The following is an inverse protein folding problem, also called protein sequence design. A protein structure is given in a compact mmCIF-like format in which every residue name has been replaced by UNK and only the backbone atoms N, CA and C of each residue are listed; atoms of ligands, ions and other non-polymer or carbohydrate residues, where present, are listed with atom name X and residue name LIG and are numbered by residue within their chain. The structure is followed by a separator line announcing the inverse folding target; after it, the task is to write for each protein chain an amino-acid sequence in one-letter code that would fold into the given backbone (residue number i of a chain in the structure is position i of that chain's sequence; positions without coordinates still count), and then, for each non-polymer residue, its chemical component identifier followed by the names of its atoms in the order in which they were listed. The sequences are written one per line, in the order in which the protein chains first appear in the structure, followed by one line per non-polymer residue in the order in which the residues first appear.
data_IF_181871126287
#
_entry.id   IF_181871126287
#
_cell.length_a   1.000
_cell.length_b   1.000
_cell.length_c   1.000
_cell.angle_alpha   90.00
_cell.angle_beta   90.00
_cell.angle_gamma   90.00
#
_symmetry.space_group_name_H-M   'P 1'
#
loop_
_entity.id
_entity.type
_entity.pdbx_description
1 polymer ?
#
# COMPACT_ATOMS: atom_id res chain seq x y z
N UNK A 1 13.90 -15.31 -52.60
CA UNK A 1 13.03 -14.36 -53.92
C UNK A 1 12.46 -13.72 -52.91
N UNK A 2 12.76 -12.31 -53.36
CA UNK A 2 11.84 -11.04 -52.22
C UNK A 2 10.43 -11.07 -53.19
N UNK A 3 9.25 -10.89 -52.85
CA UNK A 3 7.95 -10.63 -53.61
C UNK A 3 8.64 -9.30 -54.06
N UNK A 4 7.61 -9.03 -55.02
CA UNK A 4 7.95 -8.01 -56.37
C UNK A 4 7.15 -7.33 -54.99
N UNK A 5 7.30 -5.91 -54.92
CA UNK A 5 6.24 -4.62 -53.59
C UNK A 5 7.16 -4.75 -52.45
N UNK A 6 8.24 -5.69 -51.52
CA UNK A 6 8.51 -5.80 -50.41
C UNK A 6 9.94 -4.55 -50.23
N UNK A 7 9.66 -3.69 -49.61
CA UNK A 7 10.38 -2.46 -49.25
C UNK A 7 11.16 -3.63 -48.01
N UNK A 8 12.81 -3.14 -48.24
CA UNK A 8 13.20 -3.43 -47.38
C UNK A 8 13.99 -2.13 -46.65
N UNK A 9 13.93 -2.00 -45.50
CA UNK A 9 14.25 -0.97 -44.43
C UNK A 9 15.66 -1.19 -43.86
N UNK A 10 16.53 -1.39 -44.05
CA UNK A 10 17.92 -1.87 -43.76
C UNK A 10 17.96 -0.81 -42.13
N UNK A 11 18.08 -2.01 -41.12
CA UNK A 11 17.65 -1.72 -39.94
C UNK A 11 19.41 -2.01 -38.90
N UNK A 12 19.96 -1.20 -38.77
CA UNK A 12 21.29 -1.11 -37.88
C UNK A 12 21.19 -1.77 -36.82
N UNK A 13 21.45 -3.03 -36.02
CA UNK A 13 21.24 -3.90 -34.92
C UNK A 13 21.54 -3.16 -33.78
N UNK A 14 22.51 -2.64 -33.77
CA UNK A 14 23.48 -1.90 -32.95
C UNK A 14 22.55 -0.83 -32.27
N UNK A 15 21.81 0.02 -32.84
CA UNK A 15 21.00 0.99 -32.90
C UNK A 15 19.55 0.58 -32.34
N UNK A 16 18.79 -1.04 -32.57
CA UNK A 16 18.03 -1.38 -32.76
C UNK A 16 18.00 -2.03 -31.24
N UNK A 17 19.33 -2.42 -30.78
CA UNK A 17 19.32 -3.37 -29.48
C UNK A 17 19.75 -1.96 -28.60
N UNK A 18 20.16 -1.11 -28.68
CA UNK A 18 20.40 0.68 -27.57
C UNK A 18 19.08 0.74 -27.67
N UNK A 19 17.92 0.93 -28.87
CA UNK A 19 16.68 1.73 -28.41
C UNK A 19 15.89 0.28 -27.57
N UNK A 20 15.66 -0.47 -28.19
CA UNK A 20 15.25 -1.63 -27.50
C UNK A 20 15.71 -2.49 -26.24
N UNK A 21 17.21 -2.04 -25.27
CA UNK A 21 17.45 -1.91 -24.60
C UNK A 21 16.84 -0.53 -22.85
N UNK A 22 16.76 0.28 -23.93
CA UNK A 22 16.25 1.95 -23.16
C UNK A 22 15.05 1.65 -22.76
N UNK A 23 14.27 0.94 -23.75
CA UNK A 23 12.60 0.86 -23.62
C UNK A 23 12.52 0.12 -22.72
N UNK A 24 13.30 -1.32 -22.50
CA UNK A 24 13.17 -2.10 -21.61
C UNK A 24 13.39 -1.70 -20.19
N UNK A 25 14.71 -0.92 -20.37
CA UNK A 25 15.02 -0.14 -18.81
C UNK A 25 14.23 0.60 -18.63
N UNK A 26 13.23 1.83 -19.24
CA UNK A 26 12.31 2.74 -18.96
C UNK A 26 11.24 1.78 -18.21
N UNK A 27 10.97 0.66 -18.87
CA UNK A 27 9.63 0.02 -18.53
C UNK A 27 9.95 -0.64 -17.41
N UNK A 28 11.41 -1.17 -17.19
CA UNK A 28 11.39 -2.26 -15.54
C UNK A 28 11.85 -0.79 -14.65
N UNK A 29 12.34 0.09 -14.67
CA UNK A 29 12.19 1.32 -13.30
C UNK A 29 11.49 2.11 -13.27
N UNK A 30 10.67 2.21 -13.90
CA UNK A 30 8.82 2.82 -14.15
C UNK A 30 7.67 2.18 -13.37
N UNK A 31 7.69 0.99 -14.13
CA UNK A 31 6.61 0.32 -14.07
C UNK A 31 6.83 -1.46 -13.29
N UNK A 32 7.77 -1.74 -12.97
CA UNK A 32 7.76 -2.45 -12.49
C UNK A 32 9.00 -2.71 -10.79
N UNK A 33 9.84 -2.08 -11.24
CA UNK A 33 10.98 -2.27 -9.66
C UNK A 33 10.64 -1.24 -8.66
N UNK A 34 10.50 0.04 -8.85
CA UNK A 34 10.83 1.00 -7.97
C UNK A 34 9.13 1.47 -7.41
N UNK A 35 8.87 1.61 -6.16
CA UNK A 35 7.67 2.26 -5.69
C UNK A 35 7.55 3.67 -6.05
N UNK A 36 5.86 4.44 -6.29
CA UNK A 36 5.92 6.16 -5.88
C UNK A 36 6.14 6.24 -4.82
N UNK A 37 6.81 7.55 -4.88
CA UNK A 37 7.08 8.08 -3.71
C UNK A 37 5.65 8.34 -2.57
N UNK A 38 4.95 8.54 -3.51
CA UNK A 38 3.53 9.23 -2.87
C UNK A 38 2.72 8.27 -2.21
N UNK A 39 2.62 6.63 -2.27
CA UNK A 39 1.68 5.98 -2.03
C UNK A 39 2.94 4.29 -1.82
N UNK A 40 3.97 4.11 -1.51
CA UNK A 40 5.28 3.35 -1.77
C UNK A 40 4.45 2.25 -2.05
N UNK A 41 4.17 1.86 -3.48
CA UNK A 41 3.64 0.85 -4.05
C UNK A 41 4.37 0.88 -5.67
N UNK A 42 4.92 -0.45 -5.03
CA UNK A 42 5.02 -0.88 -6.60
C UNK A 42 3.61 -1.61 -7.55
N UNK A 43 4.04 -1.08 -9.15
CA UNK A 43 2.38 -1.40 -10.19
C UNK A 43 1.83 -2.67 -9.37
N UNK A 44 2.51 -4.06 -9.35
CA UNK A 44 1.60 -4.88 -9.14
C UNK A 44 1.14 -4.84 -7.66
N UNK A 45 1.94 -4.13 -6.71
CA UNK A 45 1.16 -4.10 -5.45
C UNK A 45 0.00 -3.57 -5.37
N UNK A 46 -0.07 -2.08 -5.54
CA UNK A 46 -1.10 -1.04 -6.34
C UNK A 46 -2.50 -2.04 -7.03
N UNK A 47 -1.85 -2.48 -7.99
CA UNK A 47 -3.21 -3.62 -8.79
C UNK A 47 -3.68 -4.46 -8.17
N UNK A 48 -2.79 -5.26 -6.87
CA UNK A 48 -3.09 -6.12 -5.99
C UNK A 48 -4.42 -5.60 -5.27
N UNK A 49 -4.23 -4.58 -4.60
CA UNK A 49 -4.84 -3.69 -3.64
C UNK A 49 -6.13 -3.65 -4.61
N UNK A 50 -6.14 -2.71 -5.53
CA UNK A 50 -7.07 -1.90 -6.83
C UNK A 50 -7.65 -2.85 -7.42
N UNK A 51 -8.01 -4.55 -7.40
CA UNK A 51 -7.74 -5.43 -7.52
C UNK A 51 -9.40 -6.08 -6.22
N UNK A 52 -8.49 -6.22 -5.28
CA UNK A 52 -9.38 -6.51 -4.05
C UNK A 52 -9.85 -5.27 -3.87
N UNK A 53 -10.29 -4.15 -4.10
CA UNK A 53 -10.99 -3.04 -3.68
C UNK A 53 -12.27 -3.23 -4.90
N UNK A 54 -12.06 -3.92 -5.95
CA UNK A 54 -13.30 -3.92 -7.41
C UNK A 54 -13.87 -4.99 -6.62
N UNK A 55 -13.29 -5.99 -6.44
CA UNK A 55 -14.13 -7.16 -5.52
C UNK A 55 -14.63 -7.04 -4.17
N UNK A 56 -14.76 -5.79 -3.89
CA UNK A 56 -15.33 -6.05 -2.48
C UNK A 56 -14.66 -6.59 -1.36
N UNK A 57 -13.74 -7.19 -1.37
CA UNK A 57 -12.99 -7.66 -0.42
C UNK A 57 -12.17 -7.15 0.36
N UNK A 58 -13.03 -6.48 1.20
CA UNK A 58 -12.53 -5.81 2.29
C UNK A 58 -12.67 -6.29 3.76
N UNK A 59 -11.90 -5.75 4.39
CA UNK A 59 -11.37 -6.33 6.12
C UNK A 59 -12.62 -6.94 6.97
N UNK A 60 -13.83 -6.06 6.94
CA UNK A 60 -14.61 -7.01 7.16
C UNK A 60 -15.57 -7.60 6.30
N UNK A 61 -15.24 -7.99 5.33
CA UNK A 61 -16.04 -8.95 4.34
C UNK A 61 -15.22 -10.43 4.42
N UNK A 62 -16.22 -11.21 3.64
CA UNK A 62 -15.80 -13.06 4.20
C UNK A 62 -14.39 -13.05 3.15
N UNK A 63 -13.06 -13.73 3.63
CA UNK A 63 -12.49 -14.09 2.48
C UNK A 63 -13.10 -14.85 1.15
N UNK A 64 -11.79 -14.19 0.34
CA UNK A 64 -12.11 -14.80 -1.23
C UNK A 64 -10.75 -15.92 -1.01
N UNK A 65 -11.17 -16.54 -2.54
CA UNK A 65 -10.11 -17.36 -2.88
C UNK A 65 -9.15 -16.71 -3.29
N UNK A 66 -7.87 -16.93 -3.37
CA UNK A 66 -6.58 -16.33 -3.89
C UNK A 66 -6.54 -16.13 -5.28
N UNK A 67 -6.96 -17.15 -5.53
CA UNK A 67 -6.92 -17.81 -7.37
C UNK A 67 -7.79 -16.71 -7.89
N UNK A 68 -8.94 -16.51 -7.76
CA UNK A 68 -9.88 -15.51 -7.83
C UNK A 68 -9.52 -13.82 -7.96
N UNK A 69 -8.86 -13.37 -6.82
CA UNK A 69 -8.14 -12.19 -6.95
C UNK A 69 -6.95 -12.42 -7.77
N UNK A 70 -6.35 -13.03 -8.14
CA UNK A 70 -5.10 -13.34 -8.89
C UNK A 70 -5.79 -13.39 -10.20
N UNK A 71 -6.69 -13.77 -10.43
CA UNK A 71 -6.83 -13.97 -12.35
C UNK A 71 -7.90 -12.82 -12.30
N UNK A 72 -8.59 -12.13 -11.24
CA UNK A 72 -9.07 -11.13 -12.07
C UNK A 72 -8.36 -9.38 -11.94
N UNK A 73 -7.08 -9.74 -10.99
CA UNK A 73 -5.87 -8.68 -11.60
C UNK A 73 -5.07 -8.56 -12.28
N UNK A 74 -5.09 -10.14 -13.22
CA UNK A 74 -4.26 -10.41 -14.30
C UNK A 74 -5.11 -10.04 -15.91
N UNK A 75 -6.39 -10.91 -15.39
CA UNK A 75 -7.26 -10.45 -16.72
C UNK A 75 -7.60 -8.56 -16.70
N UNK A 76 -7.47 -7.66 -15.27
CA UNK A 76 -7.92 -6.70 -15.96
C UNK A 76 -6.72 -5.31 -15.74
N UNK A 77 -5.68 -6.03 -15.12
CA UNK A 77 -4.63 -4.55 -14.96
C UNK A 77 -3.45 -5.13 -15.03
N UNK A 78 -3.07 -6.54 -14.68
CA UNK A 78 -1.60 -7.01 -14.92
C UNK A 78 -1.00 -7.97 -15.39
N UNK A 79 -1.11 -8.07 -16.85
CA UNK A 79 -0.65 -8.92 -18.31
C UNK A 79 0.79 -9.79 -17.90
N UNK A 80 0.89 -10.42 -17.04
CA UNK A 80 2.13 -11.01 -16.12
C UNK A 80 2.37 -12.52 -15.86
N UNK A 81 2.90 -12.70 -15.82
CA UNK A 81 2.55 -14.53 -14.71
C UNK A 81 1.76 -14.62 -13.79
N UNK A 82 1.13 -15.24 -13.24
CA UNK A 82 0.29 -15.89 -12.65
C UNK A 82 1.03 -15.88 -11.29
N UNK A 83 1.92 -16.64 -11.02
CA UNK A 83 2.57 -17.00 -9.98
C UNK A 83 3.44 -15.21 -9.35
N UNK A 84 3.86 -14.15 -10.18
CA UNK A 84 4.14 -12.84 -9.94
C UNK A 84 3.24 -12.44 -8.89
N UNK A 85 2.00 -12.42 -9.57
CA UNK A 85 0.65 -11.51 -8.82
C UNK A 85 0.41 -12.51 -7.47
N UNK A 86 0.49 -13.57 -7.78
CA UNK A 86 0.09 -14.59 -5.91
C UNK A 86 1.82 -14.52 -5.47
N UNK A 87 2.74 -14.30 -5.75
CA UNK A 87 3.64 -14.18 -4.90
C UNK A 87 3.89 -12.95 -4.38
N UNK A 88 3.35 -11.23 -5.02
CA UNK A 88 3.40 -10.35 -4.54
C UNK A 88 2.24 -10.36 -3.51
N UNK A 89 1.55 -10.69 -3.52
CA UNK A 89 0.17 -11.16 -2.90
C UNK A 89 0.32 -11.67 -1.37
N UNK A 90 1.52 -12.67 -2.05
CA UNK A 90 1.60 -13.63 -0.32
C UNK A 90 2.54 -12.94 0.32
N UNK A 91 3.28 -12.25 -0.02
CA UNK A 91 4.40 -11.24 0.52
C UNK A 91 3.60 -10.00 1.38
N UNK A 92 2.61 -9.61 0.78
CA UNK A 92 1.84 -8.34 1.24
C UNK A 92 0.58 -9.27 2.90
N UNK A 93 0.57 -10.53 2.68
CA UNK A 93 -0.05 -10.97 3.69
C UNK A 93 1.31 -11.29 4.72
N UNK A 94 2.31 -11.72 4.76
CA UNK A 94 3.25 -11.93 5.56
C UNK A 94 3.63 -11.09 6.95
N UNK A 95 3.77 -11.44 8.05
CA UNK A 95 4.19 -10.72 9.25
C UNK A 95 5.14 -10.63 9.21
N UNK A 96 6.41 -11.72 8.60
CA UNK A 96 8.08 -11.04 9.13
C UNK A 96 8.77 -10.38 7.33
N UNK A 97 7.74 -10.24 6.63
CA UNK A 97 7.95 -9.50 5.63
C UNK A 97 7.77 -7.98 5.29
N UNK A 98 6.22 -8.04 5.65
CA UNK A 98 6.00 -6.47 6.04
C UNK A 98 5.77 -6.07 7.49
N UNK A 99 5.92 -4.67 7.79
CA UNK A 99 5.92 -4.65 8.69
C UNK A 99 4.43 -4.16 9.42
N UNK A 100 4.04 -3.75 8.24
CA UNK A 100 2.32 -3.40 8.34
C UNK A 100 1.79 -4.11 7.21
N UNK A 101 1.66 -5.47 7.46
CA UNK A 101 0.95 -6.62 6.40
C UNK A 101 -0.48 -5.76 5.73
N UNK A 102 -0.47 -5.71 4.54
CA UNK A 102 -1.90 -5.19 3.71
C UNK A 102 -2.47 -5.96 3.48
N UNK A 103 -2.79 -7.35 3.47
CA UNK A 103 -3.28 -8.47 2.87
C UNK A 103 -3.29 -9.29 4.27
N UNK A 104 -5.03 -9.63 4.83
CA UNK A 104 -5.06 -10.47 5.45
C UNK A 104 -5.39 -11.96 4.77
N UNK A 105 -4.51 -13.09 4.87
CA UNK A 105 -4.53 -14.55 4.44
C UNK A 105 -5.07 -15.58 5.78
N UNK A 106 -5.36 -16.57 4.67
CA UNK A 106 -6.38 -17.63 5.77
C UNK A 106 -5.38 -18.81 4.89
N UNK A 107 -4.86 -20.07 5.49
CA UNK A 107 -4.35 -20.76 5.04
C UNK A 107 -2.68 -20.72 5.16
N UNK A 108 -1.89 -21.88 4.31
CA UNK A 108 -0.42 -21.60 4.44
C UNK A 108 0.22 -20.27 3.21
N UNK A 109 0.15 -19.31 3.76
CA UNK A 109 1.63 -18.09 3.46
C UNK A 109 2.81 -18.48 3.62
N UNK A 110 3.46 -19.71 3.65
CA UNK A 110 4.58 -19.49 3.74
C UNK A 110 5.20 -19.64 5.30
N UNK A 111 6.54 -19.65 5.53
CA UNK A 111 7.17 -19.88 6.70
C UNK A 111 8.27 -18.92 6.79
N UNK A 112 8.70 -18.39 8.03
CA UNK A 112 10.04 -18.04 8.25
C UNK A 112 11.97 -18.98 7.79
N UNK A 113 11.11 -20.00 7.65
CA UNK A 113 12.16 -21.46 7.25
C UNK A 113 12.34 -21.45 5.97
N UNK A 114 11.53 -20.70 5.13
CA UNK A 114 11.16 -20.12 3.63
C UNK A 114 10.41 -21.55 3.08
N UNK A 115 9.78 -21.81 3.83
CA UNK A 115 8.95 -22.86 3.29
C UNK A 115 7.91 -22.07 1.87
N UNK A 116 7.64 -22.54 0.80
CA UNK A 116 6.57 -22.13 0.06
C UNK A 116 4.87 -21.71 0.49
N UNK A 117 4.27 -21.00 0.00
CA UNK A 117 2.80 -20.93 -0.19
C UNK A 117 2.11 -21.78 -0.64
N UNK A 118 1.09 -22.01 0.30
CA UNK A 118 0.20 -23.37 -0.87
C UNK A 118 0.33 -22.86 -1.79
N UNK A 119 -0.56 -23.72 -2.66
CA UNK A 119 -1.03 -22.84 -4.39
C UNK A 119 -2.06 -22.50 -3.77
N UNK A 120 -2.29 -21.24 -4.98
CA UNK A 120 -3.22 -19.77 -4.62
C UNK A 120 -4.84 -20.46 -4.97
N UNK A 121 -5.10 -21.87 -5.25
CA UNK A 121 -6.44 -22.60 -5.11
C UNK A 121 -6.94 -22.97 -3.45
N UNK A 122 -5.81 -22.95 -2.96
CA UNK A 122 -6.02 -23.70 -1.59
C UNK A 122 -6.37 -22.09 -0.56
N UNK A 123 -5.42 -21.37 -0.79
CA UNK A 123 -5.17 -20.40 0.27
C UNK A 123 -6.73 -19.15 -0.15
N UNK A 124 -6.90 -18.32 0.80
CA UNK A 124 -8.12 -17.23 0.68
C UNK A 124 -7.33 -15.88 1.31
N UNK A 125 -8.01 -14.91 1.01
CA UNK A 125 -7.38 -13.37 1.42
C UNK A 125 -8.54 -12.77 1.41
N UNK A 126 -8.59 -11.17 1.99
CA UNK A 126 -9.30 -10.18 2.38
C UNK A 126 -7.99 -8.97 2.08
N UNK A 127 -8.14 -7.94 2.18
CA UNK A 127 -8.18 -6.31 2.74
C UNK A 127 -7.65 -6.65 4.21
N UNK A 128 -6.32 -6.20 4.63
CA UNK A 128 -6.29 -5.82 6.09
C UNK A 128 -7.08 -4.28 6.60
N UNK A 129 -7.52 -4.24 7.58
CA UNK A 129 -8.14 -2.85 8.28
C UNK A 129 -6.81 -1.73 7.23
N UNK A 130 -5.48 -1.80 8.00
CA UNK A 130 -5.14 -0.76 7.46
C UNK A 130 -5.02 -0.23 5.42
N UNK A 131 -5.37 -1.78 5.17
CA UNK A 131 -5.49 -1.01 3.57
C UNK A 131 -6.72 -0.52 2.98
N UNK A 132 -7.41 -0.84 3.70
CA UNK A 132 -8.99 0.39 3.61
C UNK A 132 -8.34 1.80 3.71
N UNK A 133 -7.51 1.79 5.22
CA UNK A 133 -6.94 3.84 4.91
C UNK A 133 -6.30 3.84 3.50
N UNK A 134 -5.63 3.19 2.88
CA UNK A 134 -4.65 2.97 2.25
C UNK A 134 -5.82 3.69 0.39
N UNK A 135 -6.87 2.53 0.68
CA UNK A 135 -8.04 3.13 -0.33
C UNK A 135 -8.81 3.49 -0.15
N UNK A 136 -8.99 4.46 0.98
CA UNK A 136 -10.06 5.18 1.31
C UNK A 136 -10.30 6.29 0.65
N UNK A 137 -11.60 6.77 0.39
CA UNK A 137 -11.64 7.79 -0.68
C UNK A 137 -10.92 8.00 -2.44
N UNK A 138 -10.87 6.76 -2.81
CA UNK A 138 -10.77 6.36 -3.89
C UNK A 138 -11.54 6.87 -4.94
N UNK A 139 -13.48 6.70 -5.11
CA UNK A 139 -14.21 6.79 -5.55
C UNK A 139 -14.87 8.57 -5.78
N UNK A 140 -13.78 9.22 -4.69
CA UNK A 140 -14.16 10.55 -4.93
C UNK A 140 -13.16 11.38 -5.45
N UNK A 141 -12.86 11.40 -6.85
CA UNK A 141 -11.91 11.81 -7.68
C UNK A 141 -10.62 12.23 -7.16
N UNK A 142 -9.69 11.72 -5.70
CA UNK A 142 -8.80 11.83 -5.49
C UNK A 142 -7.61 11.83 -5.97
N UNK A 143 -7.14 11.39 -6.72
CA UNK A 143 -5.81 10.56 -7.99
C UNK A 143 -6.54 10.36 -8.88
N UNK A 144 -5.40 10.70 -10.21
CA UNK A 144 -5.50 10.18 -11.30
C UNK A 144 -5.66 8.80 -11.75
N UNK A 145 -6.37 8.83 -12.84
CA UNK A 145 -6.42 7.53 -13.92
C UNK A 145 -6.00 7.37 -14.63
N UNK A 146 -5.22 6.34 -15.34
CA UNK A 146 -4.98 5.73 -16.55
C UNK A 146 -5.70 4.54 -17.20
N UNK A 147 -5.22 4.45 -18.14
CA UNK A 147 -5.91 3.16 -19.11
C UNK A 147 -5.20 1.92 -18.67
N UNK A 148 -5.86 0.76 -18.34
CA UNK A 148 -4.98 -0.39 -18.61
C UNK A 148 -4.28 -0.83 -19.52
N UNK A 149 -3.79 -1.99 -19.45
CA UNK A 149 -3.06 -2.79 -20.91
C UNK A 149 -3.58 -2.53 -22.29
N UNK A 150 -4.93 -2.72 -22.07
CA UNK A 150 -5.98 -3.01 -23.16
C UNK A 150 -6.75 -1.45 -23.45
N UNK A 151 -6.73 -0.93 -23.09
CA UNK A 151 -7.93 0.29 -23.02
C UNK A 151 -8.99 -0.16 -22.53
N UNK A 152 -9.36 -1.03 -22.43
CA UNK A 152 -10.53 -1.51 -21.86
C UNK A 152 -11.10 -1.39 -19.79
N UNK A 153 -10.39 -0.72 -19.53
CA UNK A 153 -10.50 -0.11 -18.06
C UNK A 153 -9.80 0.73 -17.70
N UNK A 154 -10.17 1.41 -16.26
CA UNK A 154 -9.00 2.17 -16.13
C UNK A 154 -8.30 1.73 -15.02
N UNK A 155 -6.99 2.13 -14.12
CA UNK A 155 -6.72 1.99 -12.82
C UNK A 155 -6.10 2.90 -12.34
N UNK A 156 -5.81 3.35 -10.83
CA UNK A 156 -5.31 4.51 -10.39
C UNK A 156 -3.66 4.64 -10.86
N UNK A 157 -2.92 5.86 -10.99
CA UNK A 157 -1.93 6.13 -11.02
C UNK A 157 -1.40 5.56 -9.77
N UNK A 158 -2.21 6.17 -8.51
CA UNK A 158 -1.32 6.04 -7.37
C UNK A 158 -2.47 5.92 -6.98
N UNK A 159 -2.40 5.01 -4.72
CA UNK A 159 -3.58 5.76 -4.57
C UNK A 159 -3.55 6.26 -3.32
N UNK A 160 -4.81 7.41 -2.99
CA UNK A 160 -5.23 8.06 -1.91
C UNK A 160 -4.73 7.64 -0.68
N UNK A 161 -3.39 6.73 -0.49
CA UNK A 161 -3.39 6.66 1.10
C UNK A 161 -3.37 7.61 1.92
N UNK A 162 -3.86 7.02 3.56
CA UNK A 162 -3.64 7.85 4.63
C UNK A 162 -2.13 7.78 5.54
N UNK A 163 -1.72 6.73 4.99
CA UNK A 163 -0.32 5.91 5.62
C UNK A 163 0.63 6.05 4.80
N UNK A 164 1.59 6.65 5.49
CA UNK A 164 3.03 7.02 4.64
C UNK A 164 3.61 5.61 4.22
N UNK A 165 3.23 4.65 3.48
CA UNK A 165 3.57 3.25 3.63
C UNK A 165 4.47 3.04 3.36
N UNK A 166 5.41 3.88 1.84
CA UNK A 166 6.74 3.57 1.89
C UNK A 166 7.93 3.90 2.96
N UNK A 167 7.54 4.43 4.11
CA UNK A 167 7.92 4.98 5.38
C UNK A 167 8.02 3.60 6.19
N UNK A 168 6.76 3.31 6.31
CA UNK A 168 6.35 2.26 8.13
C UNK A 168 6.66 0.66 7.02
N UNK A 169 6.59 0.11 5.87
CA UNK A 169 7.30 -0.74 5.20
C UNK A 169 8.59 -0.85 4.54
N UNK A 170 8.83 0.12 4.18
CA UNK A 170 10.08 -0.08 3.23
C UNK A 170 9.15 -0.62 1.85
N UNK A 171 10.60 -0.89 0.82
CA UNK A 171 10.74 -1.59 -0.15
C UNK A 171 11.90 -2.47 -0.69
N UNK A 172 11.72 -3.01 -1.27
CA UNK A 172 13.42 -3.70 -1.81
C UNK A 172 12.94 -4.05 -3.24
N UNK A 173 13.93 -3.44 -4.40
CA UNK A 173 13.62 -4.14 -5.87
C UNK A 173 15.00 -3.87 -6.41
N UNK A 174 15.04 -4.58 -7.38
CA UNK A 174 16.37 -4.70 -8.86
C UNK A 174 15.88 -4.05 -10.02
N UNK A 175 16.14 -3.24 -10.48
CA UNK A 175 16.00 -2.64 -11.50
C UNK A 175 17.28 -2.26 -12.68
N UNK A 176 16.97 -2.00 -13.68
CA UNK A 176 18.39 -1.77 -14.79
C UNK A 176 19.36 -0.67 -14.10
N UNK A 177 20.78 -0.96 -13.58
CA UNK A 177 21.40 0.08 -13.25
C UNK A 177 21.48 0.67 -12.04
N UNK A 178 19.62 -0.05 -11.27
CA UNK A 178 19.84 0.88 -10.01
C UNK A 178 18.89 0.06 -9.08
N UNK A 179 19.02 0.20 -7.85
CA UNK A 179 18.40 -1.03 -7.08
C UNK A 179 17.43 -0.19 -6.11
N UNK A 180 16.41 -0.47 -5.29
CA UNK A 180 15.83 0.06 -4.12
C UNK A 180 15.69 -0.93 -2.92
N UNK A 181 16.14 -0.27 -1.84
CA UNK A 181 15.80 -0.91 -0.20
C UNK A 181 15.93 -0.33 0.77
N UNK A 182 14.61 0.10 0.93
CA UNK A 182 14.17 0.67 2.19
C UNK A 182 13.51 0.24 3.21
N UNK A 183 14.39 0.74 4.35
CA UNK A 183 13.76 0.17 5.82
C UNK A 183 12.57 0.57 6.28
N UNK A 184 11.77 -0.46 7.39
CA UNK A 184 10.51 -0.07 7.30
C UNK A 184 11.04 0.44 9.09
N UNK A 185 9.86 1.32 9.35
CA UNK A 185 9.76 2.21 10.62
C UNK A 185 8.48 2.00 11.07
N UNK A 186 8.28 2.77 12.05
CA UNK A 186 7.25 2.28 13.66
C UNK A 186 6.73 3.33 12.85
N UNK A 187 5.06 3.10 13.01
CA UNK A 187 3.80 3.92 12.20
C UNK A 187 3.67 4.90 12.98
N UNK A 188 3.78 4.86 14.76
CA UNK A 188 3.54 5.98 15.57
C UNK A 188 4.69 6.81 15.72
N UNK A 189 5.98 6.66 15.10
CA UNK A 189 7.28 7.58 14.85
C UNK A 189 6.82 8.39 13.92
N UNK A 190 6.69 7.68 12.58
CA UNK A 190 6.42 8.03 11.39
C UNK A 190 5.46 9.23 11.71
N UNK A 191 4.42 8.88 12.36
CA UNK A 191 3.29 10.01 12.14
C UNK A 191 3.40 11.20 13.02
N UNK A 192 4.35 11.25 14.14
CA UNK A 192 4.60 12.02 14.70
C UNK A 192 6.06 13.04 14.43
N UNK A 193 6.82 12.07 13.16
CA UNK A 193 7.68 13.22 12.69
C UNK A 193 7.20 13.77 11.22
N UNK A 194 5.98 12.82 10.66
CA UNK A 194 4.95 13.96 9.92
C UNK A 194 4.15 15.00 10.24
N UNK A 195 3.58 14.66 11.72
CA UNK A 195 3.35 15.91 12.23
C UNK A 195 4.20 17.12 12.71
N UNK A 196 5.37 17.00 13.08
CA UNK A 196 6.41 17.83 13.58
C UNK A 196 7.10 18.70 12.19
N UNK A 197 6.68 17.90 10.87
CA UNK A 197 7.46 18.33 9.49
C UNK A 197 5.89 19.33 9.40
N UNK A 198 5.04 19.17 9.34
CA UNK A 198 3.33 19.85 9.11
C UNK A 198 3.33 21.55 9.86
N UNK A 199 4.08 21.29 11.02
CA UNK A 199 4.37 22.21 12.05
C UNK A 199 4.99 23.25 11.79
N UNK A 200 6.45 22.42 11.47
CA UNK A 200 7.31 23.31 10.54
C UNK A 200 8.70 22.58 9.57
N UNK A 201 7.80 23.09 8.38
CA UNK A 201 8.20 22.56 6.73
C UNK A 201 9.69 23.18 6.81
N UNK A 202 10.54 23.45 7.70
CA UNK A 202 12.08 24.14 8.27
C UNK A 202 12.93 22.67 8.47
N UNK A 203 11.93 22.58 9.44
CA UNK A 203 12.67 21.48 10.18
C UNK A 203 13.52 20.24 9.54
N UNK A 204 14.64 20.09 10.39
CA UNK A 204 15.99 19.53 9.82
C UNK A 204 15.69 17.93 9.91
N UNK A 205 16.57 17.28 9.43
CA UNK A 205 16.78 15.77 9.48
C UNK A 205 16.94 15.58 10.67
N UNK A 206 17.95 15.98 11.81
CA UNK A 206 18.55 15.51 12.95
C UNK A 206 16.99 15.86 13.95
N UNK A 207 16.47 16.88 13.72
CA UNK A 207 15.15 17.15 14.35
C UNK A 207 14.24 16.20 14.04
N UNK A 208 14.11 15.66 12.98
CA UNK A 208 12.94 14.87 12.66
C UNK A 208 13.30 13.35 12.95
N UNK A 209 14.92 12.96 12.96
CA UNK A 209 15.34 12.37 13.95
C UNK A 209 14.93 11.70 15.57
N UNK A 210 14.61 12.30 16.34
CA UNK A 210 14.20 12.67 17.45
C UNK A 210 13.00 11.66 17.95
N UNK A 211 11.55 11.85 16.63
CA UNK A 211 10.72 11.28 16.27
C UNK A 211 10.44 9.90 15.72
N UNK A 212 11.39 9.97 14.62
CA UNK A 212 12.19 8.27 13.96
C UNK A 212 13.54 8.10 14.63
N UNK A 213 13.56 7.36 15.52
CA UNK A 213 14.82 6.47 16.10
C UNK A 213 15.69 6.45 15.11
N UNK A 214 15.12 5.05 14.56
CA UNK A 214 15.52 4.28 13.75
C UNK A 214 14.61 3.13 12.82
N UNK A 215 14.86 2.15 12.03
CA UNK A 215 13.80 1.25 11.27
C UNK A 215 13.73 0.58 12.59
N UNK A 216 11.94 0.15 11.92
CA UNK A 216 11.35 -0.90 13.08
C UNK A 216 11.22 -2.22 12.23
N UNK A 217 11.74 -3.14 12.46
CA UNK A 217 11.73 -4.72 11.38
C UNK A 217 11.29 -5.23 11.77
N UNK A 218 10.16 -6.06 11.11
CA UNK A 218 9.43 -7.21 11.46
C UNK A 218 9.85 -8.37 12.47
N UNK A 219 10.74 -8.65 12.07
CA UNK A 219 11.53 -9.45 12.81
C UNK A 219 12.42 -9.58 14.19
N UNK A 220 12.50 -8.26 14.35
CA UNK A 220 12.97 -8.17 15.39
C UNK A 220 14.43 -7.32 15.23
N UNK A 221 14.97 -7.96 16.50
CA UNK A 221 16.65 -8.25 16.26
C UNK A 221 17.16 -6.79 16.72
N UNK A 222 18.24 -6.45 17.34
CA UNK A 222 19.09 -5.38 17.50
C UNK A 222 19.93 -4.24 16.39
N UNK A 223 19.81 -3.50 16.17
CA UNK A 223 20.69 -2.43 15.66
C UNK A 223 21.87 -1.78 16.58
N UNK A 224 23.05 -2.53 15.31
CA UNK A 224 24.46 -2.51 16.21
C UNK A 224 25.09 -1.17 15.68
N UNK A 225 25.60 -0.35 16.22
CA UNK A 225 26.04 0.99 15.89
C UNK A 225 24.81 1.90 15.25
N UNK A 226 24.77 3.46 15.30
CA UNK A 226 23.73 4.21 15.03
C UNK A 226 24.22 4.75 13.53
N UNK A 227 25.82 4.95 13.01
CA UNK A 227 26.17 5.78 12.21
C UNK A 227 25.51 5.23 10.47
N UNK A 228 25.40 3.99 10.66
CA UNK A 228 24.55 3.38 9.23
C UNK A 228 23.06 3.92 9.46
N UNK A 229 22.57 3.92 10.34
CA UNK A 229 21.26 5.27 10.11
C UNK A 229 21.20 6.47 10.13
N UNK A 230 22.12 6.72 10.74
CA UNK A 230 22.41 8.35 10.93
C UNK A 230 22.64 8.62 8.82
N UNK A 231 23.47 7.95 8.40
CA UNK A 231 23.70 8.26 6.88
C UNK A 231 22.68 7.82 6.03
N UNK A 232 21.90 6.78 6.40
CA UNK A 232 20.57 6.38 6.02
C UNK A 232 19.48 7.61 5.97
N UNK A 233 19.20 8.15 7.16
CA UNK A 233 18.40 9.25 7.09
C UNK A 233 19.05 10.58 6.30
N UNK A 234 20.00 10.95 6.62
CA UNK A 234 20.62 12.08 6.00
C UNK A 234 20.44 11.97 4.10
N UNK A 235 21.37 10.73 3.60
CA UNK A 235 21.40 10.67 2.77
C UNK A 235 21.06 10.27 1.67
N UNK A 236 20.03 9.01 2.19
CA UNK A 236 18.92 7.80 1.69
C UNK A 236 20.02 6.93 1.15
N UNK A 237 21.43 6.75 1.76
CA UNK A 237 22.16 5.66 1.40
C UNK A 237 23.00 5.21 3.00
N UNK A 238 22.71 3.90 3.47
CA UNK A 238 23.37 3.54 4.82
C UNK A 238 24.17 1.93 5.11
N UNK A 239 24.64 1.20 5.98
CA UNK A 239 24.52 0.58 6.11
C UNK A 239 24.41 0.24 7.77
N UNK A 240 23.30 -0.43 7.99
CA UNK A 240 22.91 -1.38 9.38
C UNK A 240 23.04 -1.96 9.55
N UNK A 241 23.79 -2.66 10.75
CA UNK A 241 24.41 -3.69 11.32
C UNK A 241 23.19 -4.51 11.77
N UNK A 242 22.58 -5.47 11.66
CA UNK A 242 21.66 -5.89 12.16
C UNK A 242 21.58 -7.48 13.44
N UNK A 243 21.93 -7.86 15.00
CA UNK A 243 21.72 -8.53 14.95
C UNK A 243 20.79 -9.61 15.78
N UNK A 244 21.08 -10.37 15.59
CA UNK A 244 19.77 -11.75 16.64
C UNK A 244 20.12 -11.12 18.19
N UNK A 245 18.66 -10.89 18.55
CA UNK A 245 18.51 -10.87 20.13
C UNK A 245 18.55 -12.19 20.76
N UNK A 246 19.73 -12.23 21.48
CA UNK A 246 19.93 -13.32 21.87
C UNK A 246 19.99 -13.31 23.83
N UNK A 247 19.28 -13.93 24.68
CA UNK A 247 19.65 -14.34 26.06
C UNK A 247 20.34 -15.88 26.59
N UNK A 248 20.91 -16.09 27.40
CA UNK A 248 22.06 -16.78 27.68
C UNK A 248 20.71 -17.58 29.26
N UNK A 249 20.85 -19.15 28.87
CA UNK A 249 20.24 -19.84 30.02
C UNK A 249 20.64 -21.36 29.98
N UNK A 250 20.39 -21.70 31.23
CA UNK A 250 21.40 -22.55 31.92
C UNK A 250 19.95 -24.12 31.51
N UNK A 251 20.44 -25.17 30.97
CA UNK A 251 19.61 -25.89 30.67
C UNK A 251 20.19 -27.26 31.09
N UNK A 252 19.64 -27.53 32.34
CA UNK A 252 20.55 -29.36 32.83
C UNK A 252 21.72 -28.28 33.42
N UNK A 253 22.88 -29.00 33.29
CA UNK A 253 24.17 -28.99 33.37
C UNK A 253 25.13 -28.13 32.14
N UNK A 254 24.09 -27.27 31.36
CA UNK A 254 25.20 -26.39 30.49
C UNK A 254 24.33 -25.02 30.48
N UNK A 255 25.14 -24.70 29.82
CA UNK A 255 24.82 -23.21 29.33
C UNK A 255 24.21 -22.99 27.79
N UNK A 256 23.62 -22.72 27.63
CA UNK A 256 23.06 -22.07 26.33
C UNK A 256 22.54 -20.79 25.85
N UNK A 257 23.04 -20.53 24.47
CA UNK A 257 22.61 -19.06 24.07
C UNK A 257 20.73 -19.89 23.31
N UNK A 258 19.89 -19.09 23.61
CA UNK A 258 18.88 -18.74 23.73
C UNK A 258 18.25 -17.43 22.13
N UNK A 259 18.66 -17.51 20.81
CA UNK A 259 17.71 -16.67 20.35
C UNK A 259 16.19 -16.52 19.61
N UNK A 260 15.85 -15.47 20.15
CA UNK A 260 14.23 -15.20 20.27
C UNK A 260 14.01 -14.01 19.01
N UNK A 261 14.93 -13.64 18.43
CA UNK A 261 14.65 -12.57 17.06
C UNK A 261 16.03 -12.67 16.42
N UNK A 262 15.27 -12.89 15.07
CA UNK A 262 16.65 -12.69 14.10
C UNK A 262 16.58 -11.84 13.64
N UNK A 263 17.73 -11.26 12.71
CA UNK A 263 17.84 -10.27 11.43
C UNK A 263 16.70 -10.06 10.07
N UNK A 264 16.61 -9.38 10.03
CA UNK A 264 15.11 -9.34 8.94
C UNK A 264 15.94 -9.62 7.74
N UNK A 265 15.05 -10.63 6.79
CA UNK A 265 15.15 -11.46 5.59
C UNK A 265 16.49 -12.20 5.57
N UNK A 266 15.81 -12.84 7.05
CA UNK A 266 17.65 -14.18 7.16
C UNK A 266 16.21 -15.30 7.15
N UNK A 267 16.30 -16.21 6.60
CA UNK A 267 15.84 -17.88 6.61
C UNK A 267 16.48 -18.47 8.04
N UNK A 268 15.67 -18.52 8.74
CA UNK A 268 15.54 -19.50 10.02
C UNK A 268 16.74 -20.83 9.80
N UNK A 269 16.03 -21.62 8.71
CA UNK A 269 16.27 -22.84 8.94
C UNK A 269 17.96 -23.11 8.11
N UNK A 270 18.00 -22.45 6.97
CA UNK A 270 19.42 -21.58 6.51
C UNK A 270 20.43 -21.48 7.32
N UNK A 271 20.51 -20.44 8.01
CA UNK A 271 20.91 -20.27 9.19
C UNK A 271 21.42 -21.13 10.13
N UNK A 272 20.50 -21.99 10.64
CA UNK A 272 20.11 -23.42 11.51
C UNK A 272 21.13 -24.16 10.56
N UNK A 273 21.00 -24.86 9.43
CA UNK A 273 21.94 -25.80 9.04
C UNK A 273 23.14 -25.27 8.66
N UNK A 274 23.90 -23.79 8.18
CA UNK A 274 24.93 -23.56 8.35
C UNK A 274 25.65 -23.16 9.32
N UNK A 275 25.03 -23.07 10.90
CA UNK A 275 25.69 -23.15 11.97
C UNK A 275 26.11 -24.76 11.67
N UNK A 276 25.38 -25.29 12.24
CA UNK A 276 25.75 -26.67 12.14
C UNK A 276 27.17 -27.20 10.82
N UNK A 277 26.81 -27.13 9.68
CA UNK A 277 27.72 -26.86 9.04
C UNK A 277 29.58 -26.79 9.83
N UNK A 278 29.50 -25.66 10.30
CA UNK A 278 30.25 -24.60 10.67
C UNK A 278 31.05 -25.21 12.59
N UNK A 279 29.88 -25.61 13.13
CA UNK A 279 29.85 -26.81 13.86
C UNK A 279 30.78 -27.90 13.55
N UNK A 280 30.67 -28.61 12.65
CA UNK A 280 31.42 -29.89 12.22
C UNK A 280 32.38 -29.30 11.63
N UNK A 281 32.43 -28.47 10.97
CA UNK A 281 33.91 -27.70 10.47
C UNK A 281 35.30 -27.02 11.38
N UNK A 282 34.71 -27.63 12.57
CA UNK A 282 35.25 -27.00 14.28
C UNK A 282 35.35 -25.45 13.87
N UNK A 283 34.79 -24.63 12.97
CA UNK A 283 35.01 -23.05 12.73
C UNK A 283 34.34 -22.45 14.03
N UNK A 284 33.39 -23.29 14.71
CA UNK A 284 32.78 -22.79 15.85
C UNK A 284 32.45 -23.78 16.84
N UNK A 285 33.75 -23.91 17.62
CA UNK A 285 33.70 -25.00 18.93
C UNK A 285 32.98 -24.22 19.86
N UNK A 286 32.86 -25.38 20.49
CA UNK A 286 31.94 -25.32 22.04
C UNK A 286 30.32 -25.16 22.06
N UNK A 287 29.98 -26.00 20.25
CA UNK A 287 28.32 -25.99 20.77
C UNK A 287 28.40 -27.61 20.92
N UNK A 288 27.51 -28.09 21.66
CA UNK A 288 26.96 -29.49 21.97
C UNK A 288 26.00 -30.31 21.27
N UNK A 289 24.95 -29.08 20.81
CA UNK A 289 23.45 -29.11 20.30
C UNK A 289 22.56 -28.24 19.80
N UNK A 290 22.01 -27.86 18.61
CA UNK A 290 21.51 -26.97 18.42
C UNK A 290 19.89 -27.51 17.95
N UNK A 291 19.25 -26.72 18.48
CA UNK A 291 17.43 -27.15 18.25
C UNK A 291 16.55 -26.59 18.29
N UNK A 292 15.67 -26.45 17.40
CA UNK A 292 14.64 -25.30 16.92
C UNK A 292 13.43 -25.76 17.79
N UNK A 293 13.37 -25.24 18.55
CA UNK A 293 12.17 -25.09 19.82
C UNK A 293 10.66 -24.26 18.98
N UNK A 294 11.22 -23.33 18.15
CA UNK A 294 10.10 -22.54 17.49
C UNK A 294 8.51 -22.64 17.58
N UNK A 295 7.57 -21.86 18.17
CA UNK A 295 5.97 -22.30 17.89
C UNK A 295 5.16 -21.08 17.43
N UNK A 296 4.09 -21.35 17.95
CA UNK A 296 3.29 -19.94 17.60
C UNK A 296 3.11 -19.09 18.93
N UNK A 297 3.99 -19.27 19.60
CA UNK A 297 4.16 -18.27 20.85
C UNK A 297 5.28 -17.08 20.30
N UNK A 298 6.25 -17.52 19.32
CA UNK A 298 7.65 -16.99 18.91
C UNK A 298 8.49 -18.18 18.61
N UNK A 299 9.55 -17.16 17.97
CA UNK A 299 10.93 -17.70 17.31
C UNK A 299 11.55 -18.51 19.03
N UNK A 300 12.65 -19.73 18.96
CA UNK A 300 13.36 -19.92 19.77
C UNK A 300 14.02 -21.04 19.69
N UNK A 301 15.53 -20.33 19.13
CA UNK A 301 16.80 -21.01 18.44
C UNK A 301 17.18 -21.50 19.99
N UNK A 302 17.84 -22.66 19.95
CA UNK A 302 18.67 -23.31 21.11
C UNK A 302 19.88 -23.39 20.55
N UNK A 303 20.91 -22.98 21.05
CA UNK A 303 22.23 -23.64 20.59
C UNK A 303 22.81 -23.61 22.37
N UNK A 304 23.05 -25.16 22.38
CA UNK A 304 23.07 -25.47 23.86
C UNK A 304 24.45 -25.71 24.07
N UNK A 305 25.88 -25.52 24.78
CA UNK A 305 27.00 -25.42 24.85
C UNK A 305 27.51 -26.63 25.59
N UNK A 306 29.12 -26.85 25.12
CA UNK A 306 29.54 -28.03 25.73
C UNK A 306 29.96 -27.32 27.55
N UNK A 307 30.39 -28.06 28.29
CA UNK A 307 30.77 -27.42 29.61
C UNK A 307 32.19 -26.62 29.49
N UNK A 308 32.69 -27.07 28.86
CA UNK A 308 34.08 -25.61 29.04
C UNK A 308 34.10 -25.08 27.41
N UNK A 309 32.92 -24.46 27.40
CA UNK A 309 32.57 -23.36 26.23
C UNK A 309 31.97 -21.97 27.10
N UNK A 310 33.17 -21.12 26.46
CA UNK A 310 32.56 -20.07 27.16
C UNK A 310 31.66 -19.29 26.36
N UNK A 311 30.09 -18.84 26.88
CA UNK A 311 29.09 -18.31 26.47
C UNK A 311 29.47 -17.01 25.42
N UNK A 312 29.99 -16.59 26.11
CA UNK A 312 30.25 -15.28 25.13
C UNK A 312 30.85 -15.13 23.79
N UNK A 313 31.93 -15.80 24.02
CA UNK A 313 33.10 -16.06 22.60
C UNK A 313 32.17 -17.42 22.08
N UNK A 314 31.59 -17.90 22.35
CA UNK A 314 30.59 -18.73 21.23
C UNK A 314 29.88 -18.00 20.59
N UNK A 315 29.39 -16.88 21.10
CA UNK A 315 27.82 -15.72 20.63
C UNK A 315 29.26 -15.10 19.53
N UNK A 316 30.00 -14.36 20.04
CA UNK A 316 31.26 -13.74 19.10
C UNK A 316 31.15 -14.47 17.48
N UNK A 317 31.40 -15.91 18.11
CA UNK A 317 31.63 -16.84 16.52
C UNK A 317 30.60 -16.85 15.79
N UNK A 318 29.59 -16.90 16.45
CA UNK A 318 28.09 -17.26 15.80
C UNK A 318 28.40 -15.95 15.06
N UNK A 319 28.09 -14.43 15.77
CA UNK A 319 28.12 -13.32 15.23
C UNK A 319 28.95 -12.97 13.74
N UNK A 320 30.19 -13.46 14.14
CA UNK A 320 30.89 -13.60 12.67
C UNK A 320 30.82 -14.42 11.84
N UNK A 321 30.33 -15.39 11.87
CA UNK A 321 30.53 -16.40 11.04
C UNK A 321 29.17 -16.99 10.47
N UNK A 322 27.71 -16.42 11.18
CA UNK A 322 26.69 -16.82 10.68
C UNK A 322 25.85 -15.44 9.96
N UNK A 323 24.65 -15.83 9.87
CA UNK A 323 23.80 -14.49 9.52
C UNK A 323 22.82 -14.11 11.12
N UNK A 324 23.16 -14.82 12.38
CA UNK A 324 22.77 -13.87 13.61
C UNK A 324 23.61 -12.58 13.63
N UNK A 325 24.30 -12.34 12.62
CA UNK A 325 24.58 -10.81 12.31
C UNK A 325 24.91 -11.12 10.67
N UNK A 326 23.93 -9.65 10.26
CA UNK A 326 23.77 -9.39 8.84
C UNK A 326 23.84 -7.76 8.68
N UNK A 327 24.18 -7.61 7.72
CA UNK A 327 23.88 -5.86 7.33
C UNK A 327 23.09 -5.53 6.60
N UNK A 328 22.01 -4.53 6.61
CA UNK A 328 20.55 -4.19 5.51
C UNK A 328 21.66 -2.89 5.24
N UNK A 329 21.95 -2.79 3.41
CA UNK A 329 22.21 -1.95 3.01
C UNK A 329 20.89 -0.87 2.61
N UNK A 330 20.71 -0.01 2.72
CA UNK A 330 19.73 0.70 2.97
C UNK A 330 20.57 1.83 1.31
N UNK A 331 19.13 1.84 0.68
CA UNK A 331 19.23 2.40 -0.42
C UNK A 331 17.91 3.28 -0.94
N UNK A 332 17.77 4.36 -0.50
CA UNK A 332 15.70 4.90 -0.80
C UNK A 332 16.09 5.35 -1.91
N UNK A 333 15.88 4.55 -3.25
CA UNK A 333 15.49 5.03 -4.13
C UNK A 333 13.91 4.76 -4.99
N UNK A 334 13.04 6.18 -5.25
CA UNK A 334 11.64 5.62 -5.51
C UNK A 334 11.55 6.97 -6.56
N UNK A 335 9.97 6.35 -7.12
CA UNK A 335 9.87 7.93 -8.43
C UNK A 335 9.06 8.72 -7.99
N UNK A 336 9.37 9.67 -8.30
CA UNK A 336 9.23 11.09 -7.98
C UNK A 336 8.75 11.97 -8.99
N UNK A 337 7.37 11.82 -9.71
CA UNK A 337 7.14 12.11 -11.09
C UNK A 337 7.59 11.24 -12.23
N UNK A 338 7.30 10.06 -11.87
CA UNK A 338 7.90 9.19 -12.88
C UNK A 338 9.57 9.30 -12.90
N UNK A 339 10.33 9.51 -12.29
CA UNK A 339 11.98 9.92 -12.17
C UNK A 339 12.02 8.75 -11.34
N UNK A 340 13.55 8.18 -11.41
CA UNK A 340 13.86 7.67 -10.08
C UNK A 340 15.27 8.61 -9.34
N UNK A 341 14.40 8.82 -8.24
CA UNK A 341 15.64 10.09 -7.16
C UNK A 341 15.85 9.14 -5.88
N UNK A 342 17.11 9.68 -5.27
CA UNK A 342 18.00 9.02 -4.07
C UNK A 342 16.95 9.98 -3.09
N UNK A 343 16.01 9.79 -2.53
CA UNK A 343 15.50 10.67 -1.10
C UNK A 343 16.68 10.41 0.34
N UNK A 344 16.20 11.39 1.31
CA UNK A 344 16.57 11.09 2.50
C UNK A 344 15.51 11.47 3.31
N UNK A 345 15.35 11.28 4.42
CA UNK A 345 14.25 11.08 5.72
C UNK A 345 13.32 12.16 5.28
N UNK A 346 13.67 13.63 4.95
CA UNK A 346 12.98 14.82 5.03
C UNK A 346 12.32 14.50 3.56
N UNK A 347 12.67 14.41 2.89
CA UNK A 347 12.10 14.14 1.20
C UNK A 347 10.99 12.69 1.37
N UNK A 348 11.26 12.06 1.77
CA UNK A 348 10.30 10.85 2.00
C UNK A 348 8.71 11.71 2.52
N UNK A 349 9.16 12.25 3.64
CA UNK A 349 8.03 12.89 4.59
C UNK A 349 7.42 14.10 3.64
N UNK A 350 7.99 14.65 2.83
CA UNK A 350 7.72 16.02 2.26
C UNK A 350 7.10 15.75 1.02
N UNK A 351 7.20 14.37 0.32
CA UNK A 351 6.47 14.20 -0.57
C UNK A 351 5.00 13.83 -0.26
N UNK A 352 5.30 12.45 0.55
CA UNK A 352 3.76 12.24 1.09
C UNK A 352 3.08 13.27 2.11
N UNK A 353 3.34 14.00 2.49
CA UNK A 353 2.55 15.28 2.69
C UNK A 353 1.74 16.05 1.84
N UNK A 354 2.66 16.32 1.04
CA UNK A 354 2.21 17.17 -0.15
C UNK A 354 1.14 16.08 -1.02
N UNK A 355 1.35 14.99 -1.14
CA UNK A 355 0.56 14.19 -1.92
C UNK A 355 -1.02 14.13 -0.66
N UNK A 356 -0.58 13.98 0.63
CA UNK A 356 -2.41 14.01 0.90
C UNK A 356 -2.34 15.51 1.38
N UNK A 357 -1.73 16.45 1.10
CA UNK A 357 -2.76 17.63 0.88
C UNK A 357 -3.58 18.02 -0.47
N UNK A 358 -2.83 17.42 -1.45
CA UNK A 358 -3.44 17.11 -2.70
C UNK A 358 -4.64 16.20 -2.49
N UNK A 359 -4.77 15.46 -2.30
CA UNK A 359 -5.94 13.84 -1.64
C UNK A 359 -6.98 15.03 -1.16
N UNK A 360 -6.61 15.84 -0.64
CA UNK A 360 -7.54 16.30 0.91
C UNK A 360 -7.97 17.56 0.12
N UNK A 361 -7.88 18.02 -0.74
CA UNK A 361 -7.98 19.26 -1.52
C UNK A 361 -9.51 19.31 -2.30
N UNK A 362 -9.14 17.60 -3.26
CA UNK A 362 -9.19 17.05 -4.35
C UNK A 362 -10.79 16.61 -3.66
N UNK A 363 -10.81 15.63 -2.55
CA UNK A 363 -11.27 15.02 -1.86
C UNK A 363 -12.71 15.81 -1.90
N UNK A 364 -12.53 17.48 -0.80
CA UNK A 364 -13.46 18.54 -0.58
C UNK A 364 -13.80 19.00 -1.84
N UNK A 365 -13.24 19.51 -2.60
CA UNK A 365 -13.92 19.90 -3.96
C UNK A 365 -14.72 18.76 -4.55
N UNK A 366 -14.65 17.88 -4.92
CA UNK A 366 -15.64 16.29 -5.14
C UNK A 366 -16.86 16.96 -3.86
N UNK A 367 -16.80 16.33 -2.88
CA UNK A 367 -17.77 16.63 -1.55
C UNK A 367 -18.55 18.11 -2.17
N UNK A 368 -17.77 19.31 -1.64
CA UNK A 368 -18.69 20.76 -2.19
C UNK A 368 -19.07 20.17 -3.51
N UNK A 369 -19.00 19.99 -4.96
CA UNK A 369 -19.21 19.91 -6.09
C UNK A 369 -20.74 19.24 -5.74
N UNK A 370 -20.81 17.66 -5.21
CA UNK A 370 -21.79 16.79 -4.97
C UNK A 370 -22.43 17.56 -3.71
N UNK A 371 -21.86 18.75 -3.02
CA UNK A 371 -23.01 19.01 -1.82
C UNK A 371 -23.91 20.11 -2.54
N UNK A 372 -23.61 20.76 -3.60
CA UNK A 372 -23.61 21.82 -4.14
C UNK A 372 -25.01 21.10 -5.36
N UNK A 373 -24.54 20.00 -6.25
CA UNK A 373 -25.47 19.41 -6.79
C UNK A 373 -26.64 18.88 -6.33
N UNK A 374 -26.53 18.67 -5.16
CA UNK A 374 -27.61 18.33 -4.43
C UNK A 374 -28.35 19.51 -3.88
N UNK A 375 -28.02 20.05 -2.94
CA UNK A 375 -28.57 21.52 -3.07
C UNK A 375 -29.28 21.86 -3.98
N UNK A 376 -29.06 22.40 -4.95
CA UNK A 376 -29.84 22.66 -6.50
C UNK A 376 -30.70 22.22 -6.46
N UNK A 377 -30.81 20.87 -6.48
CA UNK A 377 -31.80 19.98 -6.53
C UNK A 377 -33.28 19.97 -5.66
N UNK A 378 -32.73 20.51 -4.72
CA UNK A 378 -33.71 20.24 -2.90
C UNK A 378 -34.04 21.57 -3.13
N UNK A 379 -33.37 22.66 -3.53
CA UNK A 379 -33.83 23.95 -3.57
C UNK A 379 -35.01 23.82 -4.86
N UNK A 380 -35.06 23.18 -5.98
CA UNK A 380 -35.94 23.01 -6.80
C UNK A 380 -37.46 22.56 -6.22
N UNK A 381 -36.58 21.91 -5.34
CA UNK A 381 -38.51 20.87 -4.79
C UNK A 381 -38.46 21.73 -3.56
N UNK A 382 -38.23 22.72 -2.88
CA UNK A 382 -38.61 23.31 -1.46
C UNK A 382 -39.63 24.74 -2.68
N UNK A 383 -39.05 24.97 -3.90
CA UNK A 383 -39.94 26.04 -4.43
C UNK A 383 -41.54 25.53 -4.79
N UNK A 384 -41.39 24.36 -5.03
CA UNK A 384 -42.38 23.54 -5.86
C UNK A 384 -43.22 23.05 -4.94
N UNK A 385 -42.55 22.34 -3.98
CA UNK A 385 -43.36 21.50 -2.96
C UNK A 385 -43.42 22.36 -1.01
N UNK A 386 -43.30 23.64 -1.27
CA UNK A 386 -43.12 23.99 0.15
C UNK A 386 -44.31 24.69 0.71
N UNK A 387 -44.99 25.41 -0.80
CA UNK A 387 -46.47 25.54 0.02
C UNK A 387 -47.49 24.54 -0.89
N UNK A 388 -48.58 24.24 -0.88
CA UNK A 388 -50.02 23.55 -1.25
C UNK A 388 -50.50 23.86 -2.48
N UNK A 389 -50.43 25.36 -2.60
CA UNK A 389 -50.92 25.78 -3.27
C UNK A 389 -50.03 25.77 -4.68
N UNK A 390 -48.15 26.11 -4.49
CA UNK A 390 -46.99 25.37 -5.35
C UNK A 390 -47.16 24.05 -6.26
N UNK A 391 -47.56 23.27 -5.16
CA UNK A 391 -47.44 21.77 -5.20
C UNK A 391 -49.40 21.26 -6.19
N UNK A 392 -50.19 21.83 -6.15
CA UNK A 392 -51.33 21.44 -6.69
C UNK A 392 -51.19 22.05 -7.83
N UNK A 393 -50.60 23.49 -8.25
CA UNK A 393 -49.80 24.11 -9.62
C UNK A 393 -49.26 22.68 -10.05
N UNK A 394 -48.15 22.39 -10.07
CA UNK A 394 -47.33 21.56 -10.48
C UNK A 394 -47.66 20.01 -10.61
N UNK A 395 -48.86 19.60 -10.10
CA UNK A 395 -49.55 18.58 -10.37
C UNK A 395 -50.42 18.58 -11.26
N UNK A 396 -51.13 19.82 -11.66
CA UNK A 396 -51.94 20.46 -12.27
C UNK A 396 -51.02 20.61 -13.78
N UNK A 397 -49.85 21.14 -13.62
CA UNK A 397 -49.39 21.05 -15.05
C UNK A 397 -48.75 19.44 -15.03
N UNK A 398 -48.30 18.76 -14.87
CA UNK A 398 -47.99 17.18 -14.79
C UNK A 398 -49.34 16.52 -15.56
N UNK A 399 -49.97 16.87 -14.86
CA UNK A 399 -51.27 16.00 -15.47
C UNK A 399 -52.10 16.88 -16.73
N UNK A 400 -52.01 17.87 -16.89
CA UNK A 400 -52.31 18.48 -18.30
C UNK A 400 -52.07 18.91 -20.04
N UNK A 401 -50.24 18.00 -19.56
CA UNK A 401 -49.12 17.87 -20.05
C UNK A 401 -49.36 17.01 -21.03
N UNK A 402 -49.15 16.37 -22.57
CA UNK A 402 -49.30 15.98 -23.21
C UNK A 402 -48.06 14.86 -23.33
N UNK A 403 -47.30 15.19 -22.96
CA UNK A 403 -46.01 14.24 -22.92
C UNK A 403 -44.77 14.86 -21.89
N UNK A 404 -44.37 14.10 -21.12
CA UNK A 404 -43.03 14.65 -20.11
C UNK A 404 -41.85 15.95 -20.57
N UNK A 405 -41.59 15.98 -21.62
CA UNK A 405 -40.95 17.15 -22.16
C UNK A 405 -41.56 18.66 -21.90
N UNK A 406 -42.72 18.28 -22.46
CA UNK A 406 -44.14 19.42 -22.07
C UNK A 406 -44.07 19.76 -20.23
N UNK A 407 -44.45 18.69 -19.47
CA UNK A 407 -44.53 18.65 -18.62
C UNK A 407 -43.21 19.58 -17.80
N UNK A 408 -42.27 19.15 -18.24
CA UNK A 408 -40.84 19.42 -17.75
C UNK A 408 -40.79 21.28 -18.30
N UNK A 409 -41.24 21.82 -19.54
CA UNK A 409 -40.87 22.59 -19.91
C UNK A 409 -41.74 23.92 -19.04
N UNK A 410 -43.35 23.17 -19.18
CA UNK A 410 -44.08 23.78 -17.97
C UNK A 410 -43.85 24.29 -16.51
N UNK A 411 -42.98 22.97 -15.81
CA UNK A 411 -43.03 23.55 -14.64
C UNK A 411 -41.28 24.66 -14.73
N UNK A 412 -40.71 24.76 -15.87
CA UNK A 412 -39.39 25.56 -15.69
C UNK A 412 -39.96 26.85 -15.75
N UNK A 413 -40.90 27.06 -16.82
CA UNK A 413 -41.25 28.26 -16.57
C UNK A 413 -42.39 29.14 -15.76
N UNK A 414 -43.41 28.18 -15.12
CA UNK A 414 -44.21 28.59 -13.93
C UNK A 414 -42.96 28.78 -12.42
N UNK A 415 -42.03 27.83 -12.48
CA UNK A 415 -41.12 27.75 -10.77
C UNK A 415 -40.41 28.22 -11.10
N UNK A 416 -39.89 28.75 -12.35
CA UNK A 416 -38.31 29.60 -12.59
C UNK A 416 -37.21 28.09 -12.40
N UNK A 417 -37.67 27.10 -12.83
CA UNK A 417 -36.50 25.91 -12.17
C UNK A 417 -35.68 26.15 -13.24
N UNK A 418 -34.29 25.44 -13.07
CA UNK A 418 -33.67 24.71 -14.16
C UNK A 418 -33.88 23.16 -14.47
N UNK A 419 -33.32 22.63 -15.88
CA UNK A 419 -33.62 21.42 -16.47
C UNK A 419 -33.69 20.25 -15.66
N UNK A 420 -32.58 20.21 -14.91
CA UNK A 420 -32.04 19.56 -14.00
C UNK A 420 -33.00 19.57 -12.56
N UNK A 421 -33.61 20.38 -11.80
CA UNK A 421 -34.62 20.82 -10.92
C UNK A 421 -35.57 19.91 -11.42
N UNK A 422 -36.37 20.87 -12.66
CA UNK A 422 -37.60 20.10 -13.55
C UNK A 422 -37.61 18.70 -13.61
N UNK A 423 -36.19 18.24 -13.84
CA UNK A 423 -36.17 16.63 -14.23
C UNK A 423 -36.38 16.00 -12.70
N UNK A 424 -35.94 16.19 -11.99
CA UNK A 424 -35.79 15.58 -10.61
C UNK A 424 -36.87 15.77 -9.53
N UNK A 425 -38.57 16.61 -10.50
CA UNK A 425 -39.62 16.88 -10.00
C UNK A 425 -40.04 15.68 -10.81
N UNK A 426 -39.96 15.60 -12.21
CA UNK A 426 -41.04 14.52 -12.14
C UNK A 426 -40.73 12.89 -12.05
N UNK A 427 -39.04 12.68 -11.48
CA UNK A 427 -38.56 11.24 -10.72
C UNK A 427 -39.08 11.32 -9.63
N UNK A 428 -39.44 12.65 -9.23
CA UNK A 428 -39.81 12.10 -7.85
C UNK A 428 -41.29 11.15 -7.24
N UNK A 429 -41.33 10.71 -6.45
CA UNK A 429 -42.32 9.37 -6.03
C UNK A 429 -43.38 10.39 -5.49
N UNK A 430 -44.87 10.03 -5.74
CA UNK A 430 -45.77 10.53 -4.99
C UNK A 430 -45.97 9.98 -3.45
N UNK A 431 -45.19 9.25 -2.97
CA UNK A 431 -45.28 8.97 -1.71
C UNK A 431 -44.25 9.72 -0.79
N UNK A 432 -43.19 10.55 -1.39
CA UNK A 432 -42.59 11.88 -1.03
C UNK A 432 -43.12 13.13 -0.64
N UNK A 433 -44.30 13.10 -1.77
CA UNK A 433 -45.00 14.51 -1.78
C UNK A 433 -46.17 14.50 0.02
N UNK A 434 -45.83 13.57 0.69
CA UNK A 434 -46.23 14.04 2.13
C UNK A 434 -45.91 15.09 3.11
N UNK A 435 -46.83 15.31 3.97
CA UNK A 435 -45.71 16.52 4.82
C UNK A 435 -45.34 15.97 6.02
N UNK A 436 -44.68 14.93 6.32
CA UNK A 436 -43.56 14.53 7.13
C UNK A 436 -42.15 14.37 6.53
N UNK A 437 -42.40 13.83 5.03
CA UNK A 437 -41.31 14.00 3.84
C UNK A 437 -40.60 15.56 3.35
N UNK A 438 -41.67 16.29 3.49
CA UNK A 438 -41.22 17.81 3.24
C UNK A 438 -40.33 18.54 4.43
N UNK A 439 -41.04 18.31 5.58
CA UNK A 439 -39.78 18.71 6.84
C UNK A 439 -38.43 17.68 6.55
N UNK A 440 -38.84 16.37 5.72
CA UNK A 440 -36.96 15.76 5.97
C UNK A 440 -36.34 16.33 5.01
N UNK A 441 -37.00 17.20 3.61
CA UNK A 441 -36.32 17.79 2.49
C UNK A 441 -35.52 19.00 2.97
N UNK A 442 -36.55 19.88 3.98
CA UNK A 442 -35.93 21.05 4.69
C UNK A 442 -34.58 20.89 5.59
N UNK A 443 -34.95 20.03 6.36
CA UNK A 443 -33.67 19.81 6.83
C UNK A 443 -32.38 19.28 6.30
N UNK A 444 -32.74 18.00 5.48
CA UNK A 444 -31.47 17.71 3.88
C UNK A 444 -30.88 19.31 3.26
N UNK A 445 -31.71 20.05 3.15
CA UNK A 445 -31.16 21.45 2.61
C UNK A 445 -30.59 21.97 3.32
N UNK A 446 -30.80 22.37 4.92
CA UNK A 446 -30.24 22.71 6.49
C UNK A 446 -29.14 22.23 5.85
N UNK A 447 -28.75 21.23 6.58
CA UNK A 447 -27.89 20.74 6.95
C UNK A 447 -26.59 20.35 5.60
N UNK A 448 -27.18 20.73 4.29
CA UNK A 448 -25.86 20.65 3.34
C UNK A 448 -25.83 22.13 3.20
N UNK A 449 -26.19 23.20 3.32
CA UNK A 449 -26.25 24.81 3.87
C UNK A 449 -24.85 25.04 4.09
N UNK A 450 -25.27 23.79 5.78
CA UNK A 450 -24.42 24.09 6.77
C UNK A 450 -23.21 23.47 6.42
N UNK A 451 -23.07 22.08 5.34
CA UNK A 451 -22.32 21.88 5.38
C UNK A 451 -21.17 22.49 4.06
N UNK A 452 -22.00 22.93 2.88
CA UNK A 452 -20.88 24.04 2.10
C UNK A 452 -19.97 25.40 2.80
N UNK A 453 -20.92 25.70 3.66
CA UNK A 453 -20.17 27.05 4.33
C UNK A 453 -18.46 26.25 5.23
#
# INVERSE_FOLDING_TARGET
MHKEGERLIPINIVDEMKSSYIDYSMSVIVSRALPDVRDGLKPVHRRVLYGMYGLGVFSNRKYLKSARIVGDVLGKYHPHGDASVYDAMVRMAQPWSLRYPQVDGQGNFGSMDGDPPAAMRYTEARLKKISDEILSDLDKETVDFQNNFDDSLTEPKVLPTKIPNLLVNGTSGIAVGMATNMAPHNLSEAVDAICAYIDNREITIDELMKHIIAPDFPTGGIIYGYEGVRDAFHTGRGRIVLRAKVSFEEIGNRNAIIVTEIPYQVNKAEMIARTAELVKDEKIPGIYEIRDESDRNGLRVVYELKNDAIPNVVLNLLYKYTSLQTSFSVNNIALVHGRPEQLNLKDIIHHFVDHRHEVIVRRTEYELRKAKERAHILEGFMKVIGSQESLDKAIAIIRHSANPQEAKEGLIAEFELSEIQAQAILDLRLARLTGMELDKIRAEYEEIMALIK
#
